data_IF_527982572215
#
_entry.id   IF_527982572215
#
_cell.length_a   1.000
_cell.length_b   1.000
_cell.length_c   1.000
_cell.angle_alpha   90.00
_cell.angle_beta   90.00
_cell.angle_gamma   90.00
#
_symmetry.space_group_name_H-M   'P 1'
#
loop_
_entity.id
_entity.type
_entity.pdbx_description
1 polymer ?
#
# COMPACT_ATOMS: atom_id res chain seq x y z
N UNK A 1 21.10 9.26 -29.32
CA UNK A 1 21.47 9.62 -28.29
C UNK A 1 21.94 8.78 -27.61
N UNK A 2 23.10 8.85 -27.09
CA UNK A 2 24.72 7.68 -26.87
C UNK A 2 24.23 7.56 -25.41
N UNK A 3 24.05 8.40 -24.20
CA UNK A 3 24.62 8.43 -22.92
C UNK A 3 23.41 8.32 -22.31
N UNK A 4 22.09 8.02 -22.51
CA UNK A 4 20.87 7.53 -22.10
C UNK A 4 20.85 5.89 -21.56
N UNK A 5 21.16 5.72 -20.33
CA UNK A 5 21.55 4.43 -19.27
C UNK A 5 20.18 4.30 -17.88
N UNK A 6 19.73 4.92 -18.45
CA UNK A 6 18.32 5.00 -17.40
C UNK A 6 17.24 5.48 -18.10
N UNK A 7 15.84 4.56 -17.51
CA UNK A 7 14.62 4.50 -18.17
C UNK A 7 13.71 4.51 -17.45
N UNK A 8 12.73 5.34 -17.13
CA UNK A 8 11.46 5.13 -16.23
C UNK A 8 10.38 5.69 -16.71
N UNK A 9 9.12 4.45 -15.99
CA UNK A 9 7.75 4.70 -16.55
C UNK A 9 7.00 5.69 -15.37
N UNK A 10 6.28 5.96 -15.49
CA UNK A 10 5.19 6.65 -14.54
C UNK A 10 3.80 5.71 -15.19
N UNK A 11 3.54 4.71 -14.17
CA UNK A 11 2.50 3.71 -14.16
C UNK A 11 1.33 3.64 -13.33
N UNK A 12 0.47 3.19 -13.39
CA UNK A 12 -1.08 3.66 -12.51
C UNK A 12 -0.50 2.16 -11.51
N UNK A 13 -1.65 1.90 -10.54
CA UNK A 13 -1.69 0.80 -10.02
C UNK A 13 -3.16 0.26 -9.33
N UNK A 14 -3.77 -0.14 -10.35
CA UNK A 14 -5.23 -0.71 -10.91
C UNK A 14 -6.21 -1.13 -9.68
N UNK A 15 -5.57 -1.90 -9.15
CA UNK A 15 -5.68 -2.75 -7.98
C UNK A 15 -5.61 -2.39 -6.82
N UNK A 16 -4.82 -1.55 -6.54
CA UNK A 16 -4.48 -1.14 -4.58
C UNK A 16 -5.73 -0.54 -3.86
N UNK A 17 -6.24 0.12 -4.61
CA UNK A 17 -8.00 0.72 -3.86
C UNK A 17 -8.74 -0.69 -3.54
N UNK A 18 -8.91 -1.27 -4.53
CA UNK A 18 -9.65 -2.56 -4.24
C UNK A 18 -9.14 -3.33 -3.03
N UNK A 19 -7.73 -3.76 -2.98
CA UNK A 19 -7.02 -4.28 -2.37
C UNK A 19 -6.86 -3.77 -0.66
N UNK A 20 -6.74 -2.36 -0.90
CA UNK A 20 -7.19 -1.41 0.39
C UNK A 20 -8.38 -1.68 0.71
N UNK A 21 -9.71 -1.49 0.23
CA UNK A 21 -11.09 -1.74 0.51
C UNK A 21 -11.15 -2.94 1.29
N UNK A 22 -10.67 -3.79 0.19
CA UNK A 22 -11.11 -5.15 1.21
C UNK A 22 -10.45 -5.72 1.93
N UNK A 23 -9.05 -5.07 2.45
CA UNK A 23 -8.49 -5.33 3.82
C UNK A 23 -9.36 -4.77 5.09
N UNK A 24 -9.88 -3.41 5.01
CA UNK A 24 -10.61 -2.58 5.74
C UNK A 24 -12.12 -2.94 5.90
N UNK A 25 -12.74 -3.60 4.77
CA UNK A 25 -14.10 -4.20 5.01
C UNK A 25 -13.77 -5.77 5.85
N UNK A 26 -12.69 -6.46 5.45
CA UNK A 26 -12.67 -7.87 6.68
C UNK A 26 -12.67 -7.48 7.89
N UNK A 27 -12.27 -6.54 8.57
CA UNK A 27 -11.33 -6.01 9.86
C UNK A 27 -13.24 -5.84 10.50
N UNK A 28 -13.60 -4.85 9.64
CA UNK A 28 -15.11 -4.17 10.26
C UNK A 28 -16.42 -5.07 10.84
N UNK A 29 -16.18 -6.30 9.55
CA UNK A 29 -17.30 -7.58 10.08
C UNK A 29 -16.82 -8.44 11.01
N UNK A 30 -15.23 -8.53 12.04
CA UNK A 30 -15.22 -8.71 13.08
C UNK A 30 -15.25 -8.25 14.29
N UNK A 31 -15.05 -6.47 14.32
CA UNK A 31 -15.43 -6.24 15.34
C UNK A 31 -16.82 -6.01 15.74
N UNK A 32 -17.58 -6.07 15.38
CA UNK A 32 -18.68 -6.19 15.40
C UNK A 32 -19.24 -8.09 15.75
N UNK A 33 -18.53 -9.32 15.56
CA UNK A 33 -18.67 -10.60 15.92
C UNK A 33 -18.30 -10.59 17.08
N UNK A 34 -17.02 -9.90 18.26
CA UNK A 34 -17.03 -9.58 19.65
C UNK A 34 -17.85 -9.70 20.60
N UNK A 35 -19.01 -9.74 20.29
CA UNK A 35 -20.02 -9.17 21.69
C UNK A 35 -20.81 -10.40 22.08
N UNK A 36 -20.75 -11.46 20.67
CA UNK A 36 -21.34 -13.40 21.38
C UNK A 36 -19.67 -13.93 21.66
N UNK A 37 -19.62 -14.22 23.09
CA UNK A 37 -19.08 -15.67 23.77
C UNK A 37 -18.34 -16.40 22.80
N UNK A 38 -16.98 -16.43 23.67
CA UNK A 38 -15.88 -17.25 23.60
C UNK A 38 -16.62 -18.46 23.84
N UNK A 39 -16.38 -19.62 22.83
CA UNK A 39 -16.86 -20.68 23.22
C UNK A 39 -15.37 -21.55 22.28
N UNK A 40 -13.71 -22.15 22.90
CA UNK A 40 -12.82 -22.08 22.11
C UNK A 40 -12.80 -24.37 21.38
N UNK A 41 -13.99 -24.00 20.20
CA UNK A 41 -13.96 -25.49 19.72
C UNK A 41 -14.61 -25.44 18.02
N UNK A 42 -13.63 -24.36 17.57
CA UNK A 42 -13.31 -25.17 15.71
C UNK A 42 -12.36 -24.41 15.41
N UNK A 43 -10.89 -24.76 15.40
CA UNK A 43 -9.41 -24.10 14.50
C UNK A 43 -9.75 -24.74 13.16
N UNK A 44 -9.93 -24.07 12.48
CA UNK A 44 -9.99 -24.27 11.07
C UNK A 44 -10.54 -23.30 9.98
N UNK A 45 -10.56 -21.88 10.24
CA UNK A 45 -10.66 -20.67 9.97
C UNK A 45 -9.80 -19.53 10.69
N UNK A 46 -8.81 -19.46 10.31
CA UNK A 46 -7.97 -18.20 10.73
C UNK A 46 -8.63 -16.54 10.14
N UNK A 47 -9.42 -16.29 11.06
CA UNK A 47 -9.54 -14.94 10.88
C UNK A 47 -9.12 -14.16 11.79
N UNK A 48 -8.37 -13.84 11.01
CA UNK A 48 -6.85 -12.75 11.13
C UNK A 48 -7.21 -11.59 11.48
N UNK A 49 -7.20 -11.01 12.25
CA UNK A 49 -7.26 -9.40 12.45
C UNK A 49 -6.48 -8.76 12.38
N UNK A 50 -5.79 -8.04 11.39
CA UNK A 50 -4.83 -7.25 11.01
C UNK A 50 -5.27 -5.66 10.81
N UNK A 51 -4.53 -5.04 12.08
CA UNK A 51 -4.49 -3.45 12.01
C UNK A 51 -3.29 -2.95 11.39
N UNK A 52 -3.97 -2.70 10.31
CA UNK A 52 -3.21 -2.04 9.08
C UNK A 52 -2.54 -0.66 8.86
N UNK A 53 -3.20 0.07 10.02
CA UNK A 53 -2.92 1.29 10.65
C UNK A 53 -2.00 1.84 12.07
N UNK A 54 -1.04 1.97 11.81
CA UNK A 54 0.22 2.21 12.51
C UNK A 54 -0.54 4.20 13.63
N UNK A 55 -0.28 3.35 14.89
CA UNK A 55 -0.68 4.41 16.13
C UNK A 55 -0.71 6.20 15.71
N UNK A 56 0.06 6.49 15.23
CA UNK A 56 0.32 7.92 14.48
C UNK A 56 -0.32 8.26 13.60
N UNK A 57 -0.56 7.39 12.77
CA UNK A 57 -1.31 7.27 11.28
C UNK A 57 -2.88 7.32 12.02
N UNK A 58 -3.50 6.57 12.94
CA UNK A 58 -4.58 6.30 13.60
C UNK A 58 -4.61 7.67 14.17
N UNK A 59 -4.05 8.04 15.14
CA UNK A 59 -4.48 9.33 15.38
C UNK A 59 -4.55 11.14 14.42
N UNK A 60 -3.85 10.98 13.57
CA UNK A 60 -3.49 11.92 12.76
C UNK A 60 -5.02 11.63 11.89
N UNK A 61 -5.16 10.47 11.13
CA UNK A 61 -6.82 10.12 10.82
C UNK A 61 -8.08 10.65 11.45
N UNK A 62 -7.74 10.15 12.65
CA UNK A 62 -9.07 10.86 14.03
C UNK A 62 -9.49 12.56 13.78
N UNK A 63 -8.06 12.67 14.53
CA UNK A 63 -8.07 14.51 14.02
C UNK A 63 -8.27 15.07 12.77
N UNK A 64 -8.01 14.23 11.74
CA UNK A 64 -8.71 15.35 10.37
C UNK A 64 -9.58 14.95 10.38
N UNK A 65 -10.81 13.69 10.66
CA UNK A 65 -11.78 13.70 10.13
C UNK A 65 -12.71 13.72 11.22
N UNK A 66 -12.50 14.41 12.26
CA UNK A 66 -14.20 14.73 13.37
C UNK A 66 -15.18 16.02 12.50
N UNK A 67 -14.43 16.73 11.57
CA UNK A 67 -15.31 17.31 10.70
C UNK A 67 -16.00 16.98 9.46
N UNK A 68 -15.77 15.78 9.05
CA UNK A 68 -15.76 14.53 7.72
C UNK A 68 -16.22 13.19 7.90
N UNK A 69 -16.32 12.84 9.15
CA UNK A 69 -17.19 11.79 9.52
C UNK A 69 -17.78 11.31 10.54
N UNK A 70 -18.52 10.62 11.29
CA UNK A 70 -18.61 9.94 12.72
C UNK A 70 -18.09 8.69 13.10
N UNK A 71 -17.32 8.20 12.40
CA UNK A 71 -16.78 7.09 12.65
C UNK A 71 -16.31 6.56 14.16
N UNK A 72 -16.62 5.42 14.95
CA UNK A 72 -15.87 5.24 16.04
C UNK A 72 -14.58 4.29 15.86
N UNK A 73 -14.14 4.14 14.76
CA UNK A 73 -13.13 3.55 14.51
C UNK A 73 -12.24 4.20 13.71
N UNK A 74 -10.76 4.60 13.35
CA UNK A 74 -10.32 4.70 12.49
C UNK A 74 -10.01 3.99 11.34
N UNK A 75 -10.41 2.23 11.00
CA UNK A 75 -10.63 1.83 10.01
C UNK A 75 -11.89 2.17 9.26
N UNK A 76 -12.76 2.29 10.20
CA UNK A 76 -13.80 2.49 9.59
C UNK A 76 -13.63 4.24 8.93
N UNK A 77 -13.46 5.03 9.33
CA UNK A 77 -13.31 6.35 9.33
C UNK A 77 -12.64 6.05 7.80
N UNK A 78 -11.46 5.26 8.39
CA UNK A 78 -10.66 5.47 6.53
C UNK A 78 -11.20 4.36 5.56
N UNK A 79 -11.97 3.94 5.82
CA UNK A 79 -13.11 3.03 4.69
C UNK A 79 -13.82 4.23 4.05
N UNK A 80 -14.96 4.72 5.30
CA UNK A 80 -15.73 5.84 4.59
C UNK A 80 -15.37 6.72 3.74
N UNK A 81 -13.83 7.74 4.19
CA UNK A 81 -12.96 8.26 3.44
C UNK A 81 -12.88 7.82 2.30
N UNK A 82 -12.62 7.10 2.00
CA UNK A 82 -12.15 6.13 0.71
C UNK A 82 -13.15 6.15 -0.38
N UNK A 83 -14.44 5.37 0.33
CA UNK A 83 -15.85 5.48 -0.50
C UNK A 83 -16.36 6.64 -0.36
N UNK A 84 -16.27 7.93 -0.06
CA UNK A 84 -17.35 8.99 -0.54
C UNK A 84 -17.36 9.24 -1.94
N UNK A 85 -18.33 9.58 -2.01
CA UNK A 85 -18.77 10.00 -3.32
C UNK A 85 -17.36 11.10 -4.31
N UNK A 86 -17.46 10.96 -5.14
CA UNK A 86 -16.87 11.62 -5.63
C UNK A 86 -15.22 12.40 -4.81
N UNK A 87 -14.83 11.23 -3.92
CA UNK A 87 -13.47 11.35 -3.00
C UNK A 87 -13.36 12.90 -2.71
N UNK A 88 -14.30 13.40 -1.80
CA UNK A 88 -14.50 14.52 -1.29
C UNK A 88 -13.17 14.91 -0.77
N UNK A 89 -12.60 14.35 -0.02
CA UNK A 89 -10.97 13.92 0.90
C UNK A 89 -10.17 14.67 0.25
N UNK A 90 -10.10 14.78 -1.54
CA UNK A 90 -9.16 15.44 -2.19
C UNK A 90 -9.26 16.91 -1.63
N UNK A 91 -10.07 17.43 -1.36
CA UNK A 91 -10.46 18.62 -1.16
C UNK A 91 -9.61 19.18 0.07
N UNK A 92 -9.46 18.86 1.04
CA UNK A 92 -9.18 19.28 2.51
C UNK A 92 -7.44 18.54 2.32
N UNK A 93 -6.84 20.05 2.85
CA UNK A 93 -5.20 19.62 2.66
C UNK A 93 -5.12 18.91 4.22
N UNK A 94 -6.04 19.23 4.88
CA UNK A 94 -6.15 18.52 6.43
C UNK A 94 -6.23 16.74 5.79
N UNK A 95 -6.97 16.78 5.34
CA UNK A 95 -7.54 15.12 4.83
C UNK A 95 -5.99 14.29 4.21
N UNK A 96 -5.76 15.40 3.08
CA UNK A 96 -4.60 15.04 2.40
C UNK A 96 -3.51 14.63 3.09
N UNK A 97 -3.35 15.54 3.98
CA UNK A 97 -1.87 15.32 5.03
C UNK A 97 -1.88 14.02 6.17
N UNK A 98 -3.16 13.82 6.11
CA UNK A 98 -3.49 12.53 7.25
C UNK A 98 -3.25 11.21 6.42
N UNK A 99 -4.11 11.69 5.48
CA UNK A 99 -4.49 10.10 4.74
C UNK A 99 -2.60 9.58 4.12
N UNK A 100 -2.31 10.91 3.28
CA UNK A 100 -0.56 10.38 2.64
C UNK A 100 0.54 9.75 3.48
N UNK A 101 0.31 9.56 4.81
CA UNK A 101 1.35 8.82 4.89
C UNK A 101 0.74 7.29 5.25
N UNK A 102 -0.51 7.22 5.60
CA UNK A 102 -0.80 5.50 5.47
C UNK A 102 -1.09 5.06 4.05
N UNK A 103 -1.72 5.63 3.04
CA UNK A 103 -1.77 5.16 1.76
C UNK A 103 -0.52 4.86 1.11
N UNK A 104 0.47 5.92 1.46
CA UNK A 104 1.60 5.54 0.59
C UNK A 104 2.91 4.49 1.49
N UNK A 105 2.27 4.06 2.43
CA UNK A 105 2.82 2.95 3.34
C UNK A 105 2.33 1.71 2.81
N UNK A 106 0.66 1.66 3.00
CA UNK A 106 0.17 0.24 2.80
C UNK A 106 0.18 0.09 0.69
N UNK A 107 0.77 1.06 0.41
CA UNK A 107 0.89 0.92 -1.50
C UNK A 107 2.15 0.39 -1.83
N UNK A 108 3.30 0.80 -0.92
CA UNK A 108 4.29 -0.05 -0.45
C UNK A 108 4.42 -1.05 -0.22
N UNK A 109 3.61 -1.95 0.56
CA UNK A 109 3.16 -3.22 1.01
C UNK A 109 2.94 -3.89 -0.42
N UNK A 110 1.72 -3.14 -0.90
CA UNK A 110 0.88 -3.83 -1.68
C UNK A 110 1.74 -3.96 -2.93
N UNK A 111 3.00 -3.26 -3.21
CA UNK A 111 3.61 -3.46 -4.50
C UNK A 111 4.79 -4.35 -3.92
N UNK A 112 5.27 -4.95 -3.03
CA UNK A 112 6.50 -5.34 -2.41
C UNK A 112 6.23 -6.70 -1.85
N UNK A 113 5.88 -6.66 -1.28
CA UNK A 113 5.10 -7.51 -0.18
C UNK A 113 3.75 -8.64 -0.53
N UNK A 114 2.91 -7.91 -1.14
CA UNK A 114 1.46 -8.55 -1.44
C UNK A 114 1.95 -9.17 -3.08
N UNK A 115 1.46 -11.16 -2.76
CA UNK A 115 1.52 -11.99 -3.84
C UNK A 115 0.80 -12.39 -4.28
N UNK A 116 0.66 -12.94 -5.59
CA UNK A 116 -0.43 -13.90 -5.91
C UNK A 116 0.24 -14.90 -6.94
N UNK A 117 0.24 -15.89 -6.36
CA UNK A 117 1.20 -17.40 -6.98
C UNK A 117 3.12 -17.07 -7.37
N UNK A 118 3.37 -16.37 -5.91
CA UNK A 118 4.99 -16.04 -5.94
C UNK A 118 5.36 -15.35 -6.57
N UNK A 119 4.11 -14.09 -7.32
CA UNK A 119 4.70 -12.74 -8.40
C UNK A 119 4.18 -11.55 -7.57
N UNK A 120 4.64 -10.70 -7.84
CA UNK A 120 4.10 -9.04 -7.50
C UNK A 120 2.09 -9.40 -7.65
N UNK A 121 1.22 -9.21 -6.67
CA UNK A 121 -0.10 -8.86 -6.83
C UNK A 121 -0.87 -8.06 -8.05
N UNK A 122 -0.30 -6.86 -7.87
CA UNK A 122 -0.30 -6.04 -9.18
C UNK A 122 -0.28 -5.99 -10.65
N UNK A 123 -0.95 -5.99 -11.33
CA UNK A 123 -0.27 -6.99 -12.76
C UNK A 123 0.38 -5.73 -13.38
N UNK A 124 0.23 -4.52 -13.48
CA UNK A 124 1.19 -3.45 -13.91
C UNK A 124 2.71 -3.61 -13.29
N UNK A 125 2.44 -3.65 -12.22
CA UNK A 125 4.12 -4.15 -11.59
C UNK A 125 4.46 -5.34 -12.01
N UNK A 126 3.89 -6.39 -11.91
CA UNK A 126 3.84 -7.88 -12.73
C UNK A 126 4.96 -8.07 -13.80
N UNK A 127 4.15 -6.80 -14.78
CA UNK A 127 4.55 -6.52 -16.45
C UNK A 127 5.75 -5.79 -16.06
N UNK A 128 6.10 -4.88 -15.79
CA UNK A 128 7.61 -4.15 -15.73
C UNK A 128 8.86 -5.28 -14.96
N UNK A 129 8.08 -5.99 -13.95
CA UNK A 129 8.98 -6.72 -12.70
C UNK A 129 9.55 -7.88 -13.76
N UNK A 130 8.79 -8.43 -14.37
CA UNK A 130 8.98 -9.55 -15.73
C UNK A 130 10.62 -9.23 -16.95
N UNK A 131 9.96 -7.73 -16.85
CA UNK A 131 10.73 -7.24 -17.99
C UNK A 131 12.18 -6.54 -17.52
N UNK A 132 12.11 -6.49 -16.27
CA UNK A 132 13.48 -5.88 -15.60
C UNK A 132 13.87 -4.77 -14.97
N UNK A 133 12.84 -4.52 -14.38
CA UNK A 133 12.38 -3.25 -14.03
C UNK A 133 12.72 -3.16 -12.30
N UNK A 134 12.81 -1.96 -11.80
CA UNK A 134 12.56 -2.11 -10.32
C UNK A 134 11.68 -0.93 -9.90
N UNK A 135 11.27 -1.21 -8.66
CA UNK A 135 10.28 -0.65 -7.86
C UNK A 135 10.86 0.69 -7.53
N UNK A 136 10.86 2.20 -8.23
CA UNK A 136 12.02 3.15 -7.86
C UNK A 136 11.47 4.26 -6.57
N UNK A 137 10.11 4.29 -6.90
CA UNK A 137 9.26 5.16 -6.51
C UNK A 137 8.07 5.71 -6.70
N UNK A 138 7.28 5.24 -5.64
CA UNK A 138 5.61 5.86 -5.94
C UNK A 138 5.26 7.33 -5.16
N UNK A 139 4.44 8.13 -5.70
CA UNK A 139 4.20 9.33 -6.15
C UNK A 139 2.79 9.73 -5.85
N UNK A 140 2.92 10.73 -4.88
CA UNK A 140 1.61 11.15 -3.69
C UNK A 140 0.72 11.46 -4.97
N UNK A 141 -0.70 11.66 -5.17
CA UNK A 141 -1.51 12.32 -6.08
C UNK A 141 -1.14 12.79 -7.56
N UNK A 142 -0.35 11.90 -7.70
CA UNK A 142 0.45 11.97 -9.58
C UNK A 142 -0.74 12.05 -10.57
N UNK A 143 -2.12 11.45 -10.08
CA UNK A 143 -2.85 10.64 -11.50
C UNK A 143 -4.25 11.64 -10.33
N UNK A 144 -4.68 12.70 -10.26
CA UNK A 144 -6.00 12.89 -9.48
C UNK A 144 -7.39 12.88 -10.57
N UNK A 145 -7.41 12.63 -11.66
CA UNK A 145 -8.34 11.95 -12.49
C UNK A 145 -8.99 11.07 -11.54
N UNK A 146 -10.81 11.19 -11.87
CA UNK A 146 -11.40 10.01 -10.87
C UNK A 146 -11.21 8.27 -11.12
N UNK A 147 -10.43 8.36 -12.16
CA UNK A 147 -9.82 6.59 -12.35
C UNK A 147 -8.75 6.49 -11.94
N UNK A 148 -8.00 7.57 -11.68
CA UNK A 148 -6.59 7.82 -10.65
C UNK A 148 -7.09 7.47 -9.37
N UNK A 149 -8.07 8.13 -8.57
CA UNK A 149 -8.31 8.45 -7.64
C UNK A 149 -9.32 6.82 -6.67
N UNK A 150 -10.08 6.32 -7.71
CA UNK A 150 -10.74 4.71 -7.80
C UNK A 150 -9.89 3.76 -8.00
N UNK A 151 -9.01 3.89 -8.82
CA UNK A 151 -7.62 3.18 -8.64
C UNK A 151 -6.74 2.77 -7.49
N UNK A 152 -6.26 3.70 -7.22
CA UNK A 152 -4.60 4.18 -6.51
C UNK A 152 -4.77 5.38 -5.47
N UNK A 153 -5.82 6.08 -5.22
CA UNK A 153 -6.01 6.89 -4.16
C UNK A 153 -5.18 7.78 -4.94
N UNK A 154 -4.86 8.01 -6.53
CA UNK A 154 -4.33 8.73 -7.18
C UNK A 154 -2.42 8.31 -6.68
N UNK A 155 -2.54 7.49 -6.87
CA UNK A 155 -0.97 7.07 -6.33
C UNK A 155 -0.34 6.87 -7.67
N UNK A 156 0.48 6.97 -8.43
CA UNK A 156 1.28 6.65 -9.38
C UNK A 156 2.61 5.98 -9.25
N UNK A 157 3.14 4.87 -10.03
CA UNK A 157 4.64 4.09 -9.23
C UNK A 157 5.49 4.97 -10.73
N UNK A 158 6.89 4.85 -10.19
CA UNK A 158 8.19 5.18 -11.16
C UNK A 158 8.83 3.70 -11.28
N UNK A 159 8.68 2.99 -12.54
CA UNK A 159 9.50 1.29 -12.81
C UNK A 159 10.53 1.70 -13.46
N UNK A 160 12.12 1.61 -13.06
CA UNK A 160 13.36 1.93 -13.21
C UNK A 160 14.02 0.93 -14.36
N UNK A 161 14.14 1.20 -15.32
CA UNK A 161 15.03 -0.27 -16.24
C UNK A 161 16.59 0.70 -16.25
N UNK A 162 17.51 -0.21 -15.29
CA UNK A 162 18.80 0.00 -15.94
C UNK A 162 19.75 -1.00 -16.75
N UNK A 163 19.86 -0.56 -18.17
CA UNK A 163 20.24 -1.21 -18.76
C UNK A 163 21.42 -2.14 -18.68
N UNK A 164 22.51 -2.16 -17.63
CA UNK A 164 23.06 -3.00 -16.99
C UNK A 164 22.89 -4.10 -15.60
N UNK A 165 21.42 -4.34 -15.76
CA UNK A 165 20.74 -4.74 -14.58
C UNK A 165 19.54 -5.58 -15.19
N UNK A 166 19.03 -4.72 -16.59
CA UNK A 166 17.52 -5.75 -16.62
C UNK A 166 17.67 -7.40 -16.65
N UNK A 167 18.27 -8.10 -17.44
CA UNK A 167 18.42 -9.48 -17.55
C UNK A 167 18.91 -10.21 -15.80
N UNK A 168 19.68 -9.16 -15.06
CA UNK A 168 19.65 -10.21 -13.53
C UNK A 168 18.41 -9.73 -12.40
N UNK A 169 17.78 -8.17 -13.11
CA UNK A 169 16.25 -8.52 -12.17
C UNK A 169 15.22 -9.03 -12.95
N UNK A 170 15.38 -9.13 -13.92
CA UNK A 170 13.84 -10.12 -14.75
C UNK A 170 14.26 -11.82 -14.24
N UNK A 171 16.02 -12.17 -14.21
CA UNK A 171 15.95 -13.29 -13.70
C UNK A 171 15.45 -13.28 -12.78
N UNK A 172 15.90 -12.50 -11.39
CA UNK A 172 16.02 -12.75 -10.01
C UNK A 172 13.84 -12.56 -9.73
N UNK A 173 13.35 -12.09 -10.34
CA UNK A 173 11.87 -11.81 -10.32
C UNK A 173 11.51 -13.01 -10.79
N UNK A 174 11.84 -13.64 -11.89
CA UNK A 174 11.28 -15.17 -12.39
C UNK A 174 11.34 -16.13 -11.83
N UNK A 175 12.65 -16.20 -11.04
CA UNK A 175 12.79 -17.26 -10.11
C UNK A 175 12.06 -17.52 -9.05
N UNK A 176 12.41 -16.41 -7.92
CA UNK A 176 12.23 -16.31 -6.81
C UNK A 176 11.29 -15.16 -6.56
N UNK A 177 10.72 -14.50 -7.38
CA UNK A 177 9.53 -13.37 -6.83
C UNK A 177 10.16 -12.63 -6.32
N UNK A 178 11.57 -12.03 -6.36
CA UNK A 178 12.61 -11.25 -5.82
C UNK A 178 11.96 -9.50 -6.71
N UNK A 179 11.63 -8.91 -5.93
CA UNK A 179 11.36 -7.50 -6.55
C UNK A 179 12.12 -6.59 -5.58
N UNK A 180 13.27 -6.12 -6.82
CA UNK A 180 14.51 -4.96 -6.70
C UNK A 180 13.51 -4.11 -6.28
N UNK A 181 14.18 -3.18 -5.69
CA UNK A 181 13.29 -1.61 -5.02
C UNK A 181 14.87 -0.49 -4.46
N UNK A 182 13.93 0.90 -4.74
CA UNK A 182 15.29 1.82 -4.30
C UNK A 182 15.18 1.89 -2.37
N UNK A 183 16.32 2.68 -1.95
CA UNK A 183 16.31 2.39 -0.62
C UNK A 183 15.43 3.42 0.11
N UNK A 184 14.59 4.51 -0.79
CA UNK A 184 13.91 5.07 -0.16
C UNK A 184 12.35 4.47 0.05
N UNK A 185 12.24 3.24 -1.07
CA UNK A 185 10.90 3.15 -1.05
C UNK A 185 10.67 1.79 0.05
N UNK A 186 11.80 0.98 0.19
CA UNK A 186 12.10 0.37 1.01
C UNK A 186 12.46 0.55 2.32
N UNK A 187 12.03 1.97 2.82
CA UNK A 187 12.01 1.89 4.32
C UNK A 187 10.60 2.09 4.73
N UNK A 188 9.71 1.97 3.49
CA UNK A 188 8.11 1.63 4.00
C UNK A 188 7.46 0.40 4.14
N UNK A 189 8.23 -0.51 4.12
CA UNK A 189 8.10 -2.01 4.01
C UNK A 189 9.54 -2.71 5.23
N UNK A 190 10.30 -2.54 5.48
CA UNK A 190 11.09 -3.21 6.35
C UNK A 190 11.19 -2.47 7.90
N UNK A 191 10.95 -4.18 8.38
CA UNK A 191 10.38 -3.55 10.02
C UNK A 191 11.58 -2.60 10.48
N UNK A 192 10.76 -1.36 11.16
CA UNK A 192 11.80 -0.72 11.95
C UNK A 192 12.77 -1.52 12.92
N UNK A 193 14.40 -1.57 12.46
CA UNK A 193 15.32 -2.01 13.67
C UNK A 193 14.84 -1.52 14.71
N UNK A 194 14.47 -2.73 15.85
CA UNK A 194 15.01 -2.20 17.25
C UNK A 194 16.49 -1.96 17.02
N UNK A 195 16.57 -0.96 17.66
CA UNK A 195 18.27 -0.27 18.01
C UNK A 195 18.97 -1.42 18.92
N UNK A 196 20.25 -2.16 18.80
CA UNK A 196 20.84 -2.97 19.16
C UNK A 196 21.47 -2.59 20.27
N UNK A 197 20.45 -3.37 21.68
CA UNK A 197 20.93 -2.87 23.10
C UNK A 197 22.74 -3.67 22.73
N UNK A 198 23.50 -2.53 23.00
CA UNK A 198 24.66 -3.01 22.63
C UNK A 198 25.03 -3.09 24.47
N UNK A 199 25.26 -4.56 24.73
CA UNK A 199 25.58 -4.77 25.73
C UNK A 199 26.98 -4.79 25.77
N UNK A 200 27.42 -4.07 27.11
CA UNK A 200 28.61 -4.01 27.56
C UNK A 200 29.27 -4.99 28.21
#
# INVERSE_FOLDING_TARGET
MTNISTFATLSPIPGYMQWLLSKLASQSKLSEGEDIQHSPADTSGSTFWENILEPEEERALMDASVEFTSGKNSMEVLFNLLTSPNHEWTSSDKLLSALKPPLMRLCARYLLQEKKRGKALDSVANFHLQNGAMVERINWMADRSEKGLYQSGGIMVNYVYRLGKIEDYARSYFSAGHIHTSSDLSRYVKPLEEPQVTTL
#
